data_IF_680389652469
#
_entry.id   IF_680389652469
#
_cell.length_a   1.000
_cell.length_b   1.000
_cell.length_c   1.000
_cell.angle_alpha   90.00
_cell.angle_beta   90.00
_cell.angle_gamma   90.00
#
_symmetry.space_group_name_H-M   'P 1'
#
loop_
_entity.id
_entity.type
_entity.pdbx_description
1 polymer ?
#
# COMPACT_ATOMS: atom_id res chain seq x y z
N UNK A 1 5.90 -18.92 4.10
CA UNK A 1 6.39 -17.96 4.76
C UNK A 1 4.62 -18.21 5.33
N UNK A 2 4.48 -18.92 6.38
CA UNK A 2 2.84 -19.26 6.84
C UNK A 2 2.19 -18.35 7.57
N UNK A 3 2.59 -16.95 6.99
CA UNK A 3 1.68 -15.44 7.72
C UNK A 3 0.96 -15.08 6.57
N UNK A 4 -0.41 -15.17 6.85
CA UNK A 4 -1.67 -14.29 5.97
C UNK A 4 -1.12 -12.71 5.39
N UNK A 5 -0.77 -12.52 4.27
CA UNK A 5 -0.32 -11.54 3.69
C UNK A 5 -1.45 -10.57 3.46
N UNK A 6 -2.94 -10.87 3.35
CA UNK A 6 -4.43 -10.33 3.34
C UNK A 6 -4.68 -10.34 5.00
N UNK A 7 -5.66 -9.14 5.01
CA UNK A 7 -6.90 -9.24 5.95
C UNK A 7 -7.99 -9.63 5.56
N UNK A 8 -8.25 -10.52 6.30
CA UNK A 8 -9.66 -11.17 6.47
C UNK A 8 -10.75 -10.49 6.68
N UNK A 9 -11.62 -10.27 5.64
CA UNK A 9 -12.72 -9.51 5.48
C UNK A 9 -13.59 -9.17 6.73
N UNK A 10 -13.50 -10.42 7.19
CA UNK A 10 -14.34 -10.77 8.67
C UNK A 10 -13.20 -10.16 10.22
N UNK A 11 -12.50 -9.70 9.43
CA UNK A 11 -11.57 -8.99 10.86
C UNK A 11 -12.19 -7.62 11.06
N UNK A 12 -12.47 -7.90 12.45
CA UNK A 12 -12.47 -6.19 13.42
C UNK A 12 -11.48 -5.51 12.42
N UNK A 13 -11.88 -4.14 12.21
CA UNK A 13 -11.08 -3.28 11.60
C UNK A 13 -10.10 -2.76 12.13
N UNK A 14 -8.47 -2.68 11.68
CA UNK A 14 -7.34 -1.80 12.04
C UNK A 14 -7.65 -1.07 13.66
N UNK A 15 -6.79 -1.26 14.56
CA UNK A 15 -7.03 0.06 15.69
C UNK A 15 -7.06 0.95 15.04
N UNK A 16 -6.56 1.58 13.86
CA UNK A 16 -6.90 3.15 13.65
C UNK A 16 -7.67 3.22 12.37
N UNK A 17 -8.55 1.71 12.16
CA UNK A 17 -9.60 2.02 11.26
C UNK A 17 -9.28 1.83 9.37
N UNK A 18 -8.01 1.76 9.30
CA UNK A 18 -7.54 1.58 8.10
C UNK A 18 -7.31 2.99 7.05
N UNK A 19 -8.01 3.90 8.19
CA UNK A 19 -7.69 5.28 7.33
C UNK A 19 -6.95 6.11 7.52
N UNK A 20 -5.80 5.38 7.43
CA UNK A 20 -4.43 6.84 8.04
C UNK A 20 -4.09 6.96 6.53
N UNK A 21 -4.03 8.58 6.37
CA UNK A 21 -3.20 8.94 4.77
C UNK A 21 -1.80 8.25 4.99
N UNK A 22 -1.58 7.52 4.05
CA UNK A 22 -0.10 7.66 3.85
C UNK A 22 -0.20 7.90 2.33
N UNK A 23 1.37 8.44 2.34
CA UNK A 23 2.03 9.58 0.82
C UNK A 23 3.41 8.53 0.65
N UNK A 24 3.34 7.62 -0.73
CA UNK A 24 4.63 7.02 -0.72
C UNK A 24 5.44 7.72 -2.10
N UNK A 25 6.19 8.47 -1.74
CA UNK A 25 7.16 9.05 -2.81
C UNK A 25 8.15 8.17 -3.55
N UNK A 26 7.97 8.24 -5.05
CA UNK A 26 8.45 7.44 -6.07
C UNK A 26 7.21 6.34 -6.53
N UNK A 27 7.41 5.88 -7.89
CA UNK A 27 5.90 4.91 -8.59
C UNK A 27 6.96 3.80 -8.51
N UNK A 28 8.48 3.56 -8.04
CA UNK A 28 9.16 2.14 -8.35
C UNK A 28 8.97 0.93 -7.59
N UNK A 29 9.65 0.43 -8.36
CA UNK A 29 8.89 -1.27 -7.66
C UNK A 29 8.68 -1.47 -5.98
N UNK A 30 9.99 -0.73 -5.56
CA UNK A 30 9.49 -0.48 -4.44
C UNK A 30 8.59 0.13 -3.29
N UNK A 31 8.55 1.02 -3.90
CA UNK A 31 6.41 2.01 -3.41
C UNK A 31 5.51 1.08 -3.49
N UNK A 32 5.68 0.43 -5.13
CA UNK A 32 4.43 0.03 -5.56
C UNK A 32 3.95 -1.84 -4.99
N UNK A 33 5.54 -2.22 -4.17
CA UNK A 33 5.35 -2.95 -3.46
C UNK A 33 4.75 -2.84 -2.19
N UNK A 34 5.22 -1.65 -1.00
CA UNK A 34 4.70 -1.43 -0.39
C UNK A 34 3.21 -0.71 0.09
N UNK A 35 2.75 -0.17 -1.39
CA UNK A 35 1.55 0.04 -1.54
C UNK A 35 0.61 -1.07 -1.88
N UNK A 36 0.96 -2.20 -2.25
CA UNK A 36 0.36 -3.42 -2.95
C UNK A 36 -0.09 -4.35 -1.30
N UNK A 37 0.68 -4.28 -0.53
CA UNK A 37 1.01 -4.62 1.08
C UNK A 37 0.11 -3.91 1.87
N UNK A 38 0.11 -2.85 2.05
CA UNK A 38 -0.61 -1.91 2.42
C UNK A 38 -2.20 -2.03 1.96
N UNK A 39 -2.47 -2.07 0.93
CA UNK A 39 -3.59 -2.60 0.26
C UNK A 39 -4.54 -3.67 0.95
N UNK A 40 -3.40 -4.75 0.88
CA UNK A 40 -3.73 -6.11 1.26
C UNK A 40 -4.11 -6.09 2.80
N UNK A 41 -3.27 -5.24 3.33
CA UNK A 41 -3.73 -5.39 4.79
C UNK A 41 -4.82 -4.41 5.61
N UNK A 42 -5.09 -3.83 4.43
CA UNK A 42 -6.48 -3.22 4.63
C UNK A 42 -6.57 -1.38 4.90
N UNK A 43 -5.44 -1.01 4.34
CA UNK A 43 -5.23 0.27 4.14
C UNK A 43 -5.81 1.13 3.26
N UNK A 44 -6.73 1.95 3.05
CA UNK A 44 -7.56 2.53 2.38
C UNK A 44 -7.36 4.00 1.57
N UNK A 45 -6.42 4.31 2.25
CA UNK A 45 -6.18 6.47 1.75
C UNK A 45 -4.73 6.05 1.45
N UNK A 46 -4.30 5.39 0.40
CA UNK A 46 -2.62 5.33 0.02
C UNK A 46 -2.58 6.16 -1.57
N UNK A 47 -1.86 7.19 -1.25
CA UNK A 47 -1.53 8.03 -2.30
C UNK A 47 -0.04 8.18 -2.86
N UNK A 48 0.46 7.72 -4.27
CA UNK A 48 1.66 7.27 -4.87
C UNK A 48 1.80 8.61 -5.56
N UNK A 49 2.78 9.48 -5.06
CA UNK A 49 3.45 10.42 -6.21
C UNK A 49 5.17 10.09 -6.56
N UNK A 50 4.93 10.27 -7.87
CA UNK A 50 5.84 9.88 -8.65
C UNK A 50 6.13 11.22 -9.66
N UNK A 51 7.70 11.63 -9.88
CA UNK A 51 8.05 12.64 -10.84
C UNK A 51 7.87 12.61 -12.17
N UNK A 52 7.98 11.65 -12.46
CA UNK A 52 8.31 10.77 -13.87
C UNK A 52 6.04 11.10 -14.75
N UNK A 53 6.08 11.30 -15.92
CA UNK A 53 4.57 10.75 -16.32
C UNK A 53 4.80 9.06 -16.23
N UNK A 54 5.34 8.20 -15.91
CA UNK A 54 5.03 7.08 -16.36
C UNK A 54 5.94 6.08 -15.01
N UNK A 55 4.73 4.95 -14.43
CA UNK A 55 5.31 4.39 -13.16
C UNK A 55 6.30 3.20 -13.46
N UNK A 56 6.82 2.77 -12.99
CA UNK A 56 7.60 1.39 -12.75
C UNK A 56 9.04 1.92 -12.18
N UNK A 57 9.72 2.95 -11.98
CA UNK A 57 11.01 3.47 -11.97
C UNK A 57 12.26 3.35 -12.74
N UNK A 58 12.96 2.29 -12.29
CA UNK A 58 14.11 2.14 -12.97
C UNK A 58 14.40 2.55 -14.41
N UNK A 59 14.96 3.19 -15.01
CA UNK A 59 15.62 4.06 -16.43
C UNK A 59 16.50 3.00 -16.80
#
# INVERSE_FOLDING_TARGET
MGISQTLDPKTKPLPKGGDQRIALIGGGPASISCACFLARLGYKDITVYEKEKYLGGLR
#
